data_IF_520199009979
#
_entry.id   IF_520199009979
#
_cell.length_a   1.000
_cell.length_b   1.000
_cell.length_c   1.000
_cell.angle_alpha   90.00
_cell.angle_beta   90.00
_cell.angle_gamma   90.00
#
_symmetry.space_group_name_H-M   'P 1'
#
loop_
_entity.id
_entity.type
_entity.pdbx_description
1 polymer ?
#
# COMPACT_ATOMS: atom_id res chain seq x y z
N UNK A 1 -18.60 17.91 -0.45
CA UNK A 1 -18.37 17.97 0.79
C UNK A 1 -18.18 19.39 1.26
N UNK A 2 -18.65 19.42 2.49
CA UNK A 2 -18.43 21.04 3.41
C UNK A 2 -17.09 21.11 3.78
N UNK A 3 -16.35 22.64 3.78
CA UNK A 3 -15.07 23.03 4.25
C UNK A 3 -15.44 22.25 5.78
N UNK A 4 -16.54 22.23 6.73
CA UNK A 4 -16.69 21.60 8.04
C UNK A 4 -15.61 20.05 8.27
N UNK A 5 -16.42 19.63 7.42
CA UNK A 5 -15.73 18.38 7.43
C UNK A 5 -14.01 17.96 7.26
N UNK A 6 -13.33 18.95 6.57
CA UNK A 6 -12.08 18.71 6.51
C UNK A 6 -11.75 19.39 7.72
N UNK A 7 -12.25 20.66 8.16
CA UNK A 7 -12.02 21.58 9.45
C UNK A 7 -12.08 20.33 11.27
N UNK A 8 -13.22 19.61 10.59
CA UNK A 8 -13.33 18.37 11.71
C UNK A 8 -12.32 16.93 11.86
N UNK A 9 -11.69 16.97 10.65
CA UNK A 9 -11.04 16.01 10.47
C UNK A 9 -9.52 16.00 11.02
N UNK A 10 -9.33 17.77 10.52
CA UNK A 10 -8.00 18.11 11.14
C UNK A 10 -8.21 18.42 12.47
N UNK A 11 -9.35 18.87 13.57
CA UNK A 11 -9.19 18.70 14.94
C UNK A 11 -9.29 16.87 15.46
N UNK A 12 -9.65 15.97 14.69
CA UNK A 12 -9.42 14.81 15.11
C UNK A 12 -7.85 14.14 14.89
N UNK A 13 -7.53 14.76 13.74
CA UNK A 13 -5.96 14.79 13.50
C UNK A 13 -5.13 15.26 14.59
N UNK A 14 -5.05 16.37 15.12
CA UNK A 14 -4.74 17.23 16.10
C UNK A 14 -4.94 16.47 17.83
N UNK A 15 -6.07 16.14 18.19
CA UNK A 15 -6.22 15.62 19.19
C UNK A 15 -5.98 14.12 18.63
N UNK A 16 -5.61 13.11 18.01
CA UNK A 16 -5.30 12.15 18.39
C UNK A 16 -4.03 11.59 18.32
N UNK A 17 -3.84 10.61 19.55
CA UNK A 17 -2.50 10.08 20.07
C UNK A 17 -1.89 9.28 19.07
N UNK A 18 -2.73 8.33 18.42
CA UNK A 18 -2.17 7.22 17.76
C UNK A 18 -3.15 7.43 16.89
N UNK A 19 -2.73 7.21 15.19
CA UNK A 19 -3.01 7.15 13.70
C UNK A 19 -3.09 6.15 12.84
N UNK A 20 -3.94 4.99 12.74
CA UNK A 20 -3.58 4.00 11.52
C UNK A 20 -3.75 4.98 10.27
N UNK A 21 -3.05 4.92 9.34
CA UNK A 21 -2.90 5.07 7.90
C UNK A 21 -3.17 3.32 6.92
N UNK A 22 -3.99 2.93 6.41
CA UNK A 22 -4.63 1.63 5.71
C UNK A 22 -3.97 2.08 4.74
N UNK A 23 -3.25 1.82 3.65
CA UNK A 23 -3.01 2.53 1.89
C UNK A 23 -2.54 1.52 0.65
N UNK A 24 -3.65 1.88 -0.19
CA UNK A 24 -3.47 0.58 -0.98
C UNK A 24 -2.85 1.68 -2.51
N UNK A 25 -3.15 1.25 -3.43
CA UNK A 25 -2.50 1.55 -5.11
C UNK A 25 -3.02 3.38 -5.40
N UNK A 26 -4.22 3.28 -4.81
CA UNK A 26 -4.53 4.73 -5.34
C UNK A 26 -3.93 5.69 -4.72
N UNK A 27 -3.15 5.74 -3.11
CA UNK A 27 -2.27 6.94 -2.99
C UNK A 27 -1.04 7.13 -3.63
N UNK A 28 -0.41 5.77 -4.97
CA UNK A 28 0.64 6.43 -5.53
C UNK A 28 0.33 6.47 -6.79
N UNK A 29 -1.38 6.87 -7.15
CA UNK A 29 -1.83 7.25 -8.37
C UNK A 29 -1.34 8.58 -8.89
N UNK A 30 -1.42 9.56 -7.73
CA UNK A 30 -0.41 11.01 -8.14
C UNK A 30 1.00 10.38 -8.25
N UNK A 31 1.50 9.55 -8.42
CA UNK A 31 3.59 9.50 -8.33
C UNK A 31 2.77 8.85 -9.76
N UNK A 32 1.96 9.08 -10.74
CA UNK A 32 1.50 8.37 -11.87
C UNK A 32 2.18 6.47 -12.32
N UNK A 33 1.55 5.53 -11.17
CA UNK A 33 1.35 4.56 -11.10
C UNK A 33 -0.24 4.29 -11.09
N UNK A 34 -0.01 2.69 -12.20
CA UNK A 34 -1.40 2.36 -11.99
C UNK A 34 -2.14 1.94 -10.94
N UNK A 35 -3.09 2.33 -10.71
CA UNK A 35 -4.10 1.37 -10.03
C UNK A 35 -4.04 -0.46 -10.29
N UNK A 36 -4.72 -1.19 -9.21
CA UNK A 36 -4.51 -2.46 -10.05
C UNK A 36 -5.63 -2.72 -10.21
N UNK A 37 -6.63 -2.31 -9.64
CA UNK A 37 -8.17 -2.54 -9.96
C UNK A 37 -8.50 -1.00 -10.31
N UNK A 38 -9.74 -0.85 -11.03
CA UNK A 38 -10.65 0.31 -11.37
C UNK A 38 -10.20 1.29 -12.26
N UNK A 39 -10.71 2.05 -13.06
CA UNK A 39 -10.73 2.78 -14.21
C UNK A 39 -9.04 3.12 -14.69
N UNK A 40 -8.20 2.04 -15.77
CA UNK A 40 -7.44 2.08 -16.46
C UNK A 40 -6.31 1.41 -15.57
N UNK A 41 -6.80 0.02 -14.46
CA UNK A 41 -5.96 -0.46 -13.71
C UNK A 41 -5.67 -1.69 -14.62
N UNK A 42 -4.13 -1.98 -13.95
CA UNK A 42 -3.68 -2.94 -14.46
C UNK A 42 -4.16 -4.20 -14.76
N UNK A 43 -5.27 -4.71 -13.70
CA UNK A 43 -6.25 -5.92 -14.02
C UNK A 43 -7.66 -5.24 -14.76
N UNK A 44 -7.36 -4.40 -15.68
CA UNK A 44 -8.26 -4.23 -15.93
C UNK A 44 -8.51 -4.90 -17.70
N UNK A 45 -7.59 -5.44 -18.22
CA UNK A 45 -7.54 -6.50 -18.92
C UNK A 45 -8.08 -7.73 -18.83
N UNK A 46 -8.74 -8.42 -18.57
CA UNK A 46 -9.35 -9.36 -18.48
C UNK A 46 -8.51 -10.75 -18.42
N UNK A 47 -7.58 -10.66 -19.23
CA UNK A 47 -6.40 -11.70 -19.57
C UNK A 47 -5.31 -11.22 -20.59
N UNK A 48 -4.49 -12.19 -20.14
CA UNK A 48 -3.11 -12.25 -20.38
C UNK A 48 -3.01 -12.54 -22.20
N UNK A 49 -1.39 -11.77 -22.57
CA UNK A 49 -1.21 -12.46 -24.03
C UNK A 49 -1.72 -14.01 -24.27
N UNK A 50 -1.25 -14.48 -23.32
CA UNK A 50 -1.71 -15.97 -23.53
C UNK A 50 -3.20 -17.04 -22.63
N UNK A 51 -3.89 -15.39 -22.49
CA UNK A 51 -5.48 -15.67 -22.30
C UNK A 51 -5.99 -16.52 -21.14
N UNK A 52 -4.92 -16.10 -19.96
CA UNK A 52 -4.61 -16.81 -18.68
C UNK A 52 -4.87 -14.95 -17.49
N UNK A 53 -5.57 -15.17 -16.63
CA UNK A 53 -5.94 -14.02 -15.78
C UNK A 53 -4.95 -13.98 -15.18
N UNK A 54 -5.00 -12.29 -15.16
CA UNK A 54 -3.16 -12.02 -14.18
C UNK A 54 -2.89 -12.66 -12.76
N UNK A 55 -4.22 -12.53 -12.18
CA UNK A 55 -4.56 -12.93 -10.68
C UNK A 55 -3.90 -14.19 -11.08
N UNK A 56 -4.15 -15.21 -11.88
CA UNK A 56 -3.93 -16.48 -11.92
C UNK A 56 -2.01 -16.61 -12.39
N UNK A 57 -1.80 -15.43 -13.19
CA UNK A 57 -0.36 -15.97 -13.65
C UNK A 57 1.00 -14.99 -12.40
N UNK A 58 0.18 -13.72 -11.24
CA UNK A 58 0.96 -13.80 -10.69
C UNK A 58 0.60 -14.24 -9.14
N UNK A 59 0.14 -15.49 -9.44
CA UNK A 59 0.08 -16.12 -8.28
C UNK A 59 1.04 -17.27 -7.69
N UNK A 60 1.32 -17.62 -6.53
CA UNK A 60 2.35 -18.37 -5.89
C UNK A 60 2.47 -19.96 -6.87
N UNK A 61 1.05 -20.30 -7.40
CA UNK A 61 0.93 -21.69 -7.53
C UNK A 61 1.73 -21.56 -9.26
N UNK A 62 1.37 -20.48 -9.95
CA UNK A 62 1.80 -20.37 -11.36
C UNK A 62 3.58 -20.22 -11.28
N UNK A 63 4.03 -19.44 -10.18
CA UNK A 63 5.04 -19.17 -10.34
C UNK A 63 5.97 -20.58 -10.13
N UNK A 64 5.62 -21.21 -9.02
CA UNK A 64 5.96 -22.75 -9.00
C UNK A 64 6.46 -23.62 -10.27
N UNK A 65 5.10 -23.73 -10.87
CA UNK A 65 4.94 -24.10 -12.32
C UNK A 65 5.37 -23.85 -13.27
N UNK A 66 5.16 -22.70 -13.57
CA UNK A 66 5.68 -21.72 -14.87
C UNK A 66 6.21 -20.35 -14.17
N UNK A 67 7.64 -20.37 -13.55
CA UNK A 67 8.17 -19.13 -13.29
C UNK A 67 8.45 -18.26 -14.64
N UNK A 68 9.11 -18.12 -15.12
CA UNK A 68 9.10 -17.26 -16.34
C UNK A 68 8.02 -16.48 -16.57
N UNK A 69 6.95 -17.47 -16.66
CA UNK A 69 5.73 -16.58 -17.46
C UNK A 69 5.26 -15.33 -15.97
N UNK A 70 5.44 -16.12 -15.21
CA UNK A 70 5.08 -14.99 -13.69
C UNK A 70 6.04 -13.76 -14.01
N UNK A 71 7.66 -14.19 -13.97
CA UNK A 71 8.36 -13.00 -14.13
C UNK A 71 8.50 -12.20 -15.04
N UNK A 72 7.88 -13.13 -16.34
CA UNK A 72 7.66 -11.72 -17.53
C UNK A 72 6.04 -10.83 -17.22
N UNK A 73 5.60 -11.17 -16.60
CA UNK A 73 4.72 -9.97 -15.89
C UNK A 73 5.09 -9.26 -15.14
N UNK A 74 6.00 -9.79 -13.72
CA UNK A 74 6.63 -9.16 -12.96
C UNK A 74 7.51 -8.05 -13.69
N UNK A 75 8.04 -8.30 -14.43
CA UNK A 75 9.10 -7.52 -15.28
C UNK A 75 7.65 -6.46 -16.29
N UNK A 76 6.83 -6.74 -16.64
CA UNK A 76 5.88 -5.55 -16.72
C UNK A 76 5.49 -4.58 -15.99
N UNK A 77 5.30 -5.17 -14.85
CA UNK A 77 4.67 -4.10 -13.75
C UNK A 77 5.69 -3.63 -13.14
N UNK A 78 6.94 -4.07 -13.07
CA UNK A 78 8.21 -3.26 -12.65
C UNK A 78 8.28 -2.05 -13.60
N UNK A 79 8.57 -2.55 -15.10
CA UNK A 79 9.37 -1.38 -16.14
C UNK A 79 7.51 -0.30 -16.24
N UNK A 80 6.42 -0.30 -15.66
CA UNK A 80 5.48 0.39 -15.56
C UNK A 80 6.15 1.37 -14.36
N UNK A 81 5.96 0.76 -13.19
CA UNK A 81 6.46 1.54 -12.40
C UNK A 81 8.03 2.19 -12.09
N UNK A 82 8.95 1.76 -12.91
CA UNK A 82 10.26 2.49 -12.87
C UNK A 82 10.22 3.94 -13.26
N UNK A 83 10.82 4.63 -12.57
CA UNK A 83 11.46 6.13 -12.19
C UNK A 83 10.48 6.76 -11.41
N UNK A 84 9.13 6.29 -11.08
CA UNK A 84 8.15 6.98 -10.29
C UNK A 84 8.62 7.26 -8.69
N UNK A 85 8.26 7.93 -8.38
CA UNK A 85 8.79 8.31 -6.74
C UNK A 85 7.50 8.52 -6.00
N UNK A 86 7.34 8.68 -4.71
CA UNK A 86 7.09 8.87 -3.69
C UNK A 86 6.21 10.36 -3.70
N UNK A 87 4.76 10.82 -3.64
CA UNK A 87 4.17 11.48 -4.13
C UNK A 87 3.89 12.38 -2.53
N UNK A 88 2.84 13.78 -2.65
CA UNK A 88 2.71 14.55 -1.86
C UNK A 88 2.19 13.68 -0.44
N UNK A 89 1.22 12.94 -0.58
CA UNK A 89 0.18 12.30 0.24
C UNK A 89 1.38 11.25 0.87
N UNK A 90 2.26 10.35 0.27
CA UNK A 90 3.41 9.94 0.85
C UNK A 90 3.82 10.65 2.41
N UNK A 91 4.67 12.09 1.54
CA UNK A 91 5.16 12.82 3.05
C UNK A 91 4.35 13.58 3.65
N UNK A 92 2.97 13.76 3.62
CA UNK A 92 2.10 14.34 4.39
C UNK A 92 2.39 13.57 5.61
N UNK A 93 1.92 11.97 5.07
CA UNK A 93 1.82 10.83 6.15
C UNK A 93 2.80 11.10 7.05
N UNK A 94 4.24 10.69 6.76
CA UNK A 94 5.33 10.51 7.25
C UNK A 94 5.22 11.81 7.83
N UNK A 95 5.02 13.39 7.88
CA UNK A 95 5.01 14.47 9.15
C UNK A 95 3.89 14.29 10.03
N UNK A 96 2.91 14.07 9.48
CA UNK A 96 1.78 13.47 10.52
C UNK A 96 2.65 12.38 11.78
N UNK A 97 3.11 11.34 10.87
CA UNK A 97 3.61 10.32 11.88
C UNK A 97 4.97 11.22 12.95
N UNK A 98 5.85 11.93 12.33
CA UNK A 98 6.84 12.45 13.33
C UNK A 98 6.12 13.86 14.29
N UNK A 99 5.08 14.10 14.00
CA UNK A 99 4.07 14.63 15.04
C UNK A 99 3.11 13.95 15.81
N UNK A 100 3.15 12.58 15.88
CA UNK A 100 2.55 11.24 16.49
C UNK A 100 2.62 10.17 16.25
N UNK A 101 3.99 10.13 16.87
CA UNK A 101 5.47 8.67 17.16
C UNK A 101 4.22 7.94 17.16
N UNK A 102 3.41 7.66 17.62
CA UNK A 102 2.60 6.16 18.01
C UNK A 102 2.03 5.64 16.52
N UNK A 103 2.00 6.11 15.64
CA UNK A 103 1.09 6.07 14.67
C UNK A 103 1.72 5.14 13.90
N UNK A 104 1.16 4.58 12.97
CA UNK A 104 1.16 3.48 11.79
C UNK A 104 1.34 3.44 10.79
N UNK A 105 1.86 3.03 9.51
CA UNK A 105 1.14 2.73 8.10
C UNK A 105 1.13 1.08 8.09
N UNK A 106 -0.23 0.89 7.25
CA UNK A 106 -0.46 -0.43 6.72
C UNK A 106 -0.51 -0.08 5.34
N UNK A 107 0.35 -0.66 4.57
CA UNK A 107 0.74 -0.57 2.90
C UNK A 107 -0.01 -2.13 2.53
N UNK A 108 -0.64 -1.63 1.76
CA UNK A 108 -0.63 -2.83 0.03
C UNK A 108 0.00 -2.59 -0.73
N UNK A 109 1.13 -1.66 -0.46
CA UNK A 109 1.70 -1.44 -2.05
C UNK A 109 2.84 -1.97 -1.73
N UNK A 110 3.70 -2.36 -2.84
CA UNK A 110 5.08 -2.89 -2.68
C UNK A 110 6.14 -2.19 -3.44
N UNK A 111 5.73 -0.69 -3.22
CA UNK A 111 6.45 0.29 -4.34
C UNK A 111 7.67 1.40 -3.20
N UNK A 112 7.32 1.04 -2.22
CA UNK A 112 8.74 1.30 -1.13
C UNK A 112 8.06 2.82 -0.75
N UNK A 113 7.30 3.42 -1.63
CA UNK A 113 7.29 4.91 -1.58
C UNK A 113 6.97 5.42 0.16
N UNK A 114 6.06 5.03 1.10
CA UNK A 114 5.98 5.35 2.17
C UNK A 114 7.40 5.41 2.86
N UNK A 115 8.35 4.34 3.02
CA UNK A 115 10.03 4.80 3.68
C UNK A 115 10.55 5.58 2.71
N UNK A 116 10.66 5.81 1.25
CA UNK A 116 11.16 6.90 0.63
C UNK A 116 11.09 8.13 1.00
N UNK A 117 9.14 8.57 1.42
CA UNK A 117 8.46 9.60 1.97
C UNK A 117 9.07 9.70 3.66
N UNK A 118 9.86 8.59 4.35
CA UNK A 118 10.24 9.16 5.72
C UNK A 118 9.61 8.33 6.87
N UNK A 119 8.25 7.81 6.40
CA UNK A 119 7.51 7.11 7.06
C UNK A 119 8.80 5.58 8.20
N UNK A 120 8.30 5.30 9.55
CA UNK A 120 9.21 4.09 10.04
C UNK A 120 7.99 3.88 10.50
N UNK A 121 6.96 3.68 11.16
CA UNK A 121 6.42 1.99 11.32
C UNK A 121 5.08 2.11 10.22
N UNK A 122 6.26 1.40 9.40
CA UNK A 122 5.79 0.81 8.33
C UNK A 122 5.08 -1.26 8.34
N UNK A 123 4.04 -1.22 7.65
CA UNK A 123 3.61 -2.16 8.05
C UNK A 123 3.33 -3.20 6.41
N UNK A 124 4.15 -3.24 5.70
CA UNK A 124 4.07 -4.13 4.55
C UNK A 124 3.83 -5.07 4.05
N UNK A 125 2.23 -4.85 4.06
CA UNK A 125 1.29 -6.51 4.15
C UNK A 125 1.71 -7.46 3.29
N UNK A 126 2.54 -6.95 1.89
CA UNK A 126 2.33 -7.57 0.57
C UNK A 126 3.61 -7.67 0.37
N UNK A 127 5.21 -7.21 1.03
CA UNK A 127 6.26 -7.30 1.12
C UNK A 127 6.70 -5.90 0.12
N UNK A 128 7.63 -5.82 -0.46
CA UNK A 128 8.73 -5.58 -1.25
C UNK A 128 9.22 -5.59 -2.25
N UNK A 129 8.92 -5.12 -3.93
CA UNK A 129 9.52 -5.20 -5.04
C UNK A 129 11.26 -4.82 -5.20
N UNK A 130 11.32 -3.98 -4.32
CA UNK A 130 12.89 -3.91 -4.56
C UNK A 130 13.63 -4.86 -3.56
N UNK A 131 13.32 -6.17 -3.01
CA UNK A 131 13.92 -7.12 -2.34
C UNK A 131 14.07 -8.35 -3.33
N UNK A 132 14.91 -9.26 -3.56
CA UNK A 132 14.80 -10.46 -4.24
C UNK A 132 14.82 -11.53 -3.72
N UNK A 133 14.04 -12.50 -3.27
CA UNK A 133 14.28 -13.73 -1.75
C UNK A 133 14.39 -15.72 -2.75
N UNK A 134 15.34 -15.84 -2.59
CA UNK A 134 15.80 -17.18 -2.42
C UNK A 134 14.67 -18.00 -2.21
N UNK A 135 13.98 -18.53 -3.10
CA UNK A 135 12.73 -19.70 -2.39
C UNK A 135 13.39 -20.93 -1.92
N UNK A 136 14.88 -21.22 -1.97
CA UNK A 136 15.43 -22.53 -1.58
C UNK A 136 16.32 -22.40 -0.29
N UNK A 137 17.43 -21.14 -0.18
CA UNK A 137 17.77 -21.12 0.76
C UNK A 137 17.81 -19.92 1.80
N UNK A 138 16.94 -18.94 1.21
CA UNK A 138 16.02 -17.61 1.83
C UNK A 138 17.10 -16.60 1.82
N UNK A 139 18.33 -16.61 0.89
CA UNK A 139 18.99 -15.76 0.70
C UNK A 139 18.41 -14.15 -0.21
N UNK A 140 18.15 -13.40 0.30
CA UNK A 140 18.01 -12.00 0.32
C UNK A 140 19.10 -11.14 -0.48
N UNK A 141 18.59 -10.26 -1.36
CA UNK A 141 19.23 -9.37 -2.20
C UNK A 141 18.13 -8.12 -2.61
N UNK A 142 18.91 -6.86 -1.67
CA UNK A 142 18.51 -5.59 -2.58
C UNK A 142 18.72 -5.12 -4.24
N UNK A 143 17.93 -4.69 -4.58
CA UNK A 143 17.92 -3.97 -6.08
C UNK A 143 17.15 -3.13 -6.23
N UNK A 144 18.06 -1.84 -6.84
CA UNK A 144 17.22 -0.75 -6.76
C UNK A 144 15.92 -1.04 -8.07
N UNK A 145 16.38 -1.88 -9.07
CA UNK A 145 15.45 -2.19 -9.88
C UNK A 145 15.41 -3.65 -10.65
N UNK A 146 14.73 -3.73 -11.91
CA UNK A 146 14.67 -5.11 -12.60
C UNK A 146 15.35 -4.95 -14.54
N UNK A 147 16.03 -3.86 -13.97
CA UNK A 147 16.79 -3.03 -15.52
C UNK A 147 17.56 -4.49 -15.87
N UNK A 148 18.30 -4.93 -15.20
CA UNK A 148 19.20 -5.97 -15.51
C UNK A 148 18.82 -7.30 -15.71
N UNK A 149 17.66 -7.97 -14.91
CA UNK A 149 16.83 -8.80 -15.21
C UNK A 149 16.22 -9.09 -16.62
N UNK A 150 17.21 -10.11 -17.38
CA UNK A 150 16.59 -10.33 -18.56
C UNK A 150 15.81 -11.33 -18.62
N UNK A 151 16.01 -12.32 -17.46
CA UNK A 151 15.61 -13.86 -17.61
C UNK A 151 14.90 -13.96 -15.98
N UNK A 152 14.47 -15.48 -16.18
CA UNK A 152 14.45 -15.68 -14.33
C UNK A 152 15.73 -15.66 -13.65
N UNK A 153 15.68 -14.73 -12.36
CA UNK A 153 17.16 -14.88 -12.16
C UNK A 153 17.06 -15.89 -11.15
N UNK A 154 18.58 -16.47 -10.89
CA UNK A 154 19.11 -17.44 -9.66
C UNK A 154 19.85 -16.92 -8.43
N UNK A 155 19.81 -17.91 -7.59
CA UNK A 155 20.40 -17.21 -6.42
C UNK A 155 21.99 -17.50 -6.85
N UNK A 156 22.79 -16.75 -6.46
CA UNK A 156 24.21 -16.84 -6.21
C UNK A 156 25.11 -17.58 -5.16
N UNK A 157 24.03 -17.96 -4.63
CA UNK A 157 24.88 -18.79 -3.22
C UNK A 157 23.77 -20.27 -3.37
N UNK A 158 22.75 -20.86 -3.75
CA UNK A 158 22.77 -21.86 -4.28
C UNK A 158 21.63 -22.52 -5.80
N UNK A 159 22.00 -21.36 -6.64
CA UNK A 159 21.59 -21.72 -8.06
C UNK A 159 19.51 -22.14 -7.84
N UNK A 160 18.92 -21.89 -6.80
CA UNK A 160 17.65 -21.88 -6.87
C UNK A 160 17.25 -20.47 -7.55
N UNK A 161 15.76 -20.66 -7.91
CA UNK A 161 15.33 -19.29 -8.40
C UNK A 161 15.00 -17.69 -7.34
N UNK A 162 15.29 -16.88 -7.80
CA UNK A 162 14.96 -15.44 -7.36
C UNK A 162 14.01 -15.46 -7.61
N UNK A 163 13.06 -14.36 -6.32
CA UNK A 163 11.72 -13.83 -6.92
C UNK A 163 11.89 -12.79 -6.00
N UNK A 164 10.48 -11.69 -6.49
CA UNK A 164 10.68 -10.45 -5.42
C UNK A 164 9.78 -11.20 -4.29
N UNK A 165 10.29 -10.59 -2.88
CA UNK A 165 9.51 -10.83 -1.49
C UNK A 165 8.33 -10.55 -1.70
N UNK A 166 7.38 -10.42 -2.51
CA UNK A 166 6.48 -10.12 -2.48
C UNK A 166 5.22 -10.83 -2.46
N UNK A 167 4.34 -10.78 -1.67
CA UNK A 167 2.60 -12.07 -1.31
C UNK A 167 2.16 -11.55 -2.76
N UNK A 168 2.25 -12.75 -3.65
CA UNK A 168 1.55 -13.60 -5.08
C UNK A 168 0.34 -13.64 -4.03
N UNK A 169 -0.81 -13.72 -5.38
CA UNK A 169 -2.00 -14.28 -5.25
C UNK A 169 -1.80 -16.06 -4.61
N UNK A 170 -3.02 -16.02 -3.55
CA UNK A 170 -3.20 -17.63 -3.32
C UNK A 170 -1.73 -17.28 -2.47
N UNK A 171 -0.91 -17.04 -2.00
CA UNK A 171 0.22 -17.21 -1.00
C UNK A 171 -0.37 -16.43 0.44
N UNK A 172 -0.01 -17.41 1.49
CA UNK A 172 0.29 -16.51 2.93
C UNK A 172 0.68 -15.08 2.94
N UNK A 173 0.18 -13.80 3.78
CA UNK A 173 0.69 -12.90 4.31
C UNK A 173 2.14 -13.22 5.29
N UNK A 174 2.79 -12.53 4.84
CA UNK A 174 4.28 -12.32 5.92
C UNK A 174 3.80 -12.33 7.35
N UNK A 175 3.94 -13.55 8.14
CA UNK A 175 3.86 -13.39 9.46
C UNK A 175 4.08 -12.51 10.40
N UNK A 176 5.46 -11.67 10.16
CA UNK A 176 6.12 -10.98 11.47
C UNK A 176 4.96 -9.44 10.51
N UNK A 177 4.63 -9.35 9.67
CA UNK A 177 3.53 -8.28 9.12
C UNK A 177 2.16 -7.92 10.06
N UNK A 178 1.97 -9.42 10.32
CA UNK A 178 -0.05 -10.12 10.42
C UNK A 178 0.85 -9.96 12.09
N UNK A 179 1.32 -10.31 12.63
CA UNK A 179 1.70 -10.31 14.42
C UNK A 179 1.52 -9.20 14.51
N UNK A 180 2.55 -7.85 13.88
CA UNK A 180 3.22 -6.51 14.13
C UNK A 180 1.47 -6.05 14.00
N UNK A 181 0.58 -5.96 12.77
CA UNK A 181 -1.00 -5.37 12.67
C UNK A 181 -1.52 -6.04 14.04
N UNK A 182 -1.81 -6.81 14.01
CA UNK A 182 -2.48 -7.72 15.25
C UNK A 182 -2.03 -7.02 16.34
N UNK A 183 -0.82 -7.15 17.42
CA UNK A 183 -0.42 -6.54 18.16
C UNK A 183 -0.50 -4.90 18.36
N UNK A 184 -0.13 -3.87 17.52
CA UNK A 184 -1.02 -2.56 17.43
C UNK A 184 -2.21 -2.31 17.04
N UNK A 185 -2.92 -2.87 16.62
CA UNK A 185 -5.17 -3.21 16.69
C UNK A 185 -5.18 -3.25 17.95
N UNK A 186 -4.64 -4.45 18.71
CA UNK A 186 -5.62 -4.57 20.16
C UNK A 186 -4.70 -3.56 20.86
N UNK A 187 -3.60 -2.76 21.03
CA UNK A 187 -3.61 -1.51 21.60
C UNK A 187 -4.40 -0.84 21.22
N UNK A 188 -4.99 -0.34 20.42
CA UNK A 188 -5.87 0.34 19.63
C UNK A 188 -5.19 1.81 18.68
N UNK A 189 -6.35 2.46 18.34
CA UNK A 189 -5.97 3.58 17.41
C UNK A 189 -7.18 4.52 17.94
N UNK A 190 -7.05 5.75 17.78
CA UNK A 190 -7.95 6.89 18.10
C UNK A 190 -8.15 7.16 16.98
N UNK A 191 -7.89 6.91 15.84
CA UNK A 191 -8.14 7.36 14.40
C UNK A 191 -7.54 6.83 13.41
N UNK A 192 -8.16 6.34 12.38
CA UNK A 192 -7.98 5.32 11.36
C UNK A 192 -8.15 6.14 9.80
N UNK A 193 -7.13 6.23 8.93
CA UNK A 193 -7.87 6.52 7.67
C UNK A 193 -7.77 5.31 6.91
N UNK A 194 -8.20 5.28 5.54
CA UNK A 194 -8.76 4.01 4.53
C UNK A 194 -8.41 5.25 3.25
N UNK A 195 -7.19 4.78 2.47
CA UNK A 195 -6.53 5.88 1.75
C UNK A 195 -6.04 5.08 0.50
N UNK A 196 -7.13 5.14 -0.32
CA UNK A 196 -6.46 4.69 -2.30
C UNK A 196 -6.57 3.12 -1.84
N UNK A 197 -7.24 2.66 -1.48
CA UNK A 197 -8.00 1.30 -1.49
C UNK A 197 -9.43 0.77 -1.69
N UNK A 198 -9.50 -0.54 -2.33
CA UNK A 198 -10.93 -1.06 -2.14
C UNK A 198 -11.34 -1.79 -1.06
N UNK A 199 -10.71 -1.82 -0.48
CA UNK A 199 -10.65 -2.58 0.91
C UNK A 199 -11.57 -4.16 0.65
N UNK A 200 -11.45 -4.44 -0.65
CA UNK A 200 -12.22 -5.61 -1.09
C UNK A 200 -11.49 -7.21 -0.79
N UNK A 201 -9.67 -7.29 0.31
CA UNK A 201 -9.19 -8.09 1.17
C UNK A 201 -9.82 -8.12 2.67
N UNK A 202 -10.54 -8.85 3.36
CA UNK A 202 -10.73 -8.89 4.62
C UNK A 202 -9.89 -8.49 5.70
N UNK A 203 -8.72 -8.94 5.25
CA UNK A 203 -7.44 -8.41 6.21
C UNK A 203 -7.28 -7.09 5.96
N UNK A 204 -7.68 -6.12 5.43
CA UNK A 204 -7.80 -5.04 4.87
C UNK A 204 -9.24 -3.82 5.47
N UNK A 205 -10.16 -4.53 5.33
CA UNK A 205 -11.35 -3.86 6.28
C UNK A 205 -11.45 -4.13 7.13
N UNK A 206 -11.25 -5.49 7.46
CA UNK A 206 -11.10 -5.82 9.10
C UNK A 206 -10.61 -5.00 10.49
N UNK A 207 -9.66 -4.25 10.21
CA UNK A 207 -8.98 -3.34 11.09
C UNK A 207 -9.46 -1.62 11.23
N UNK A 208 -10.66 -1.24 9.87
CA UNK A 208 -11.48 -0.22 9.77
C UNK A 208 -12.80 -0.68 10.22
N UNK A 209 -13.28 -1.64 10.05
CA UNK A 209 -14.78 -2.22 11.20
C UNK A 209 -14.43 -2.65 12.56
N UNK A 210 -13.32 -3.03 13.00
CA UNK A 210 -12.57 -3.27 14.45
C UNK A 210 -12.39 -1.67 15.16
N UNK A 211 -12.03 -1.12 14.53
CA UNK A 211 -11.53 0.05 14.88
C UNK A 211 -12.59 1.19 15.30
N UNK A 212 -13.69 1.36 14.09
CA UNK A 212 -14.94 1.54 14.74
C UNK A 212 -16.01 0.94 15.75
N UNK A 213 -15.74 -0.39 15.77
CA UNK A 213 -16.33 -1.01 16.75
C UNK A 213 -15.75 -0.80 18.45
N UNK A 214 -14.22 -0.06 18.30
CA UNK A 214 -13.67 -0.07 19.76
C UNK A 214 -13.88 1.96 19.84
N UNK A 215 -14.51 2.34 18.94
CA UNK A 215 -14.49 3.78 19.18
C UNK A 215 -13.86 4.60 18.42
N UNK A 216 -12.86 4.18 17.70
CA UNK A 216 -11.64 5.30 16.36
C UNK A 216 -12.67 5.51 15.66
N UNK A 217 -12.65 7.04 15.67
CA UNK A 217 -13.03 7.56 13.95
C UNK A 217 -12.44 7.07 12.94
N UNK A 218 -12.90 6.31 11.95
CA UNK A 218 -12.88 6.43 10.61
C UNK A 218 -12.95 7.34 9.64
N UNK A 219 -12.09 7.61 8.81
CA UNK A 219 -12.41 8.37 7.28
C UNK A 219 -11.55 7.48 6.12
N UNK A 220 -12.06 7.67 5.24
CA UNK A 220 -12.29 7.08 4.09
C UNK A 220 -11.42 8.10 3.48
N UNK A 221 -10.89 8.09 2.20
CA UNK A 221 -10.26 9.14 1.04
C UNK A 221 -9.79 8.21 -0.07
N UNK A 222 -11.30 8.23 -0.58
CA UNK A 222 -11.13 7.09 -2.31
C UNK A 222 -12.30 8.56 -3.29
N UNK A 223 -12.13 8.36 -4.84
CA UNK A 223 -12.98 8.64 -5.40
C UNK A 223 -13.92 8.27 -5.71
N UNK A 224 -14.05 6.75 -5.69
CA UNK A 224 -14.75 5.41 -6.11
C UNK A 224 -15.79 5.07 -4.38
N UNK A 225 -16.30 4.43 -4.84
CA UNK A 225 -17.19 3.57 -3.46
C UNK A 225 -16.28 2.39 -3.36
N UNK A 226 -15.71 1.81 -1.82
CA UNK A 226 -14.97 0.65 -1.36
C UNK A 226 -16.09 0.12 -0.54
N UNK A 227 -15.50 -1.37 -0.09
CA UNK A 227 -16.11 -1.98 0.70
C UNK A 227 -16.37 -1.69 2.30
N UNK A 228 -15.87 -0.11 2.39
CA UNK A 228 -15.88 0.49 3.92
C UNK A 228 -16.46 1.82 3.89
N UNK A 229 -16.75 1.69 2.98
CA UNK A 229 -17.42 3.13 2.20
C UNK A 229 -18.96 3.41 3.27
N UNK A 230 -19.39 2.40 3.53
CA UNK A 230 -20.82 2.75 4.47
C UNK A 230 -20.32 2.09 5.87
N UNK A 231 -19.12 2.35 6.32
CA UNK A 231 -19.08 2.05 7.44
C UNK A 231 -18.20 2.86 8.16
N UNK A 232 -17.33 4.03 7.39
CA UNK A 232 -16.73 5.58 7.52
C UNK A 232 -17.48 6.14 8.25
N UNK A 233 -16.62 7.22 9.02
CA UNK A 233 -17.33 8.58 9.63
C UNK A 233 -17.47 9.69 8.68
N UNK A 234 -16.19 9.67 7.98
CA UNK A 234 -15.83 10.71 7.15
C UNK A 234 -15.61 10.05 5.84
N UNK A 235 -16.08 10.60 4.66
CA UNK A 235 -15.54 10.35 3.01
C UNK A 235 -15.52 11.56 2.46
N UNK A 236 -14.33 11.69 1.98
CA UNK A 236 -13.18 12.01 1.41
C UNK A 236 -13.26 11.37 -0.22
N UNK A 237 -14.27 12.10 -0.89
CA UNK A 237 -14.51 11.69 -3.12
C UNK A 237 -13.30 12.35 -3.31
N UNK A 238 -12.07 12.36 -3.19
CA UNK A 238 -11.31 13.15 -3.79
C UNK A 238 -10.18 12.16 -3.80
N UNK A 239 -8.86 12.59 -4.27
CA UNK A 239 -7.54 11.72 -4.70
C UNK A 239 -6.74 12.22 -3.28
N UNK A 240 -5.97 11.53 -2.73
CA UNK A 240 -5.37 11.07 -1.89
C UNK A 240 -4.35 12.48 -1.64
N UNK A 241 -4.15 13.20 -2.57
CA UNK A 241 -2.77 14.18 -2.10
C UNK A 241 -3.89 15.44 -2.23
N UNK A 242 -4.74 15.59 -2.64
CA UNK A 242 -5.69 16.44 -2.38
C UNK A 242 -6.64 17.01 -1.45
N UNK A 243 -6.80 15.25 -1.10
CA UNK A 243 -7.77 15.11 0.54
C UNK A 243 -6.35 15.88 1.85
N UNK A 244 -5.54 15.23 1.85
CA UNK A 244 -3.93 15.34 2.96
C UNK A 244 -3.57 16.57 2.76
N UNK A 245 -3.22 17.24 1.37
CA UNK A 245 -3.29 18.76 1.63
C UNK A 245 -4.27 19.51 2.10
N UNK A 246 -5.24 19.04 2.22
CA UNK A 246 -6.44 20.27 2.74
C UNK A 246 -6.51 19.88 4.45
N UNK A 247 -6.32 18.72 4.63
CA UNK A 247 -6.41 18.56 6.12
C UNK A 247 -4.66 18.81 6.28
N UNK A 248 -3.71 19.07 5.88
CA UNK A 248 -2.46 19.56 6.29
C UNK A 248 -2.48 21.30 6.42
N UNK A 249 -3.17 21.80 5.45
CA UNK A 249 -3.24 23.45 5.47
C UNK A 249 -4.40 23.49 6.69
N UNK A 250 -5.59 22.99 7.03
CA UNK A 250 -6.44 22.98 8.15
C UNK A 250 -5.87 22.61 9.53
N UNK A 251 -4.74 21.67 9.40
CA UNK A 251 -3.93 22.08 11.12
C UNK A 251 -2.96 22.66 11.06
N UNK A 252 -3.22 24.03 10.48
CA UNK A 252 -2.49 25.71 10.72
C UNK A 252 -0.31 24.91 10.39
N UNK A 253 -0.23 23.97 9.60
CA UNK A 253 0.82 23.74 8.72
C UNK A 253 1.50 24.28 7.57
N UNK A 254 2.54 24.57 7.80
CA UNK A 254 3.46 25.52 6.55
C UNK A 254 3.45 24.38 5.49
N UNK A 255 3.01 24.57 4.16
CA UNK A 255 3.11 23.83 2.88
C UNK A 255 4.41 23.17 2.88
N UNK A 256 4.30 21.86 2.29
CA UNK A 256 5.49 21.39 1.98
C UNK A 256 6.23 21.46 0.06
N UNK A 257 7.14 21.76 0.10
CA UNK A 257 8.11 22.19 -1.20
C UNK A 257 7.53 20.47 -1.95
N UNK A 258 7.00 20.56 -2.71
CA UNK A 258 7.26 19.32 -3.59
C UNK A 258 8.52 18.93 -3.95
N UNK A 259 9.11 17.22 -4.25
CA UNK A 259 10.32 16.65 -4.54
C UNK A 259 10.40 17.16 -5.72
#
# INVERSE_FOLDING_TARGET
MSLSDIDEIAQLVAGAGRILFITGAGISADSGLPTYRGIGGLYDAAHTEEGIPIEEVLSGEMFLQRPELTWKYLLQVERACRGAGCNLAHRLIAEIERMKPQSWVVTQNIDGFHRAAGSRQIIEIHGKVGELLCGKCHHQQQVPDYSHIERVPHCPRCHGILRPNVVLFGETLPEQAVMTLHREMVRGFDLVFSIGTTSVFPYIAQPVFEARRWGAKVIEINPGVTEVSTFVHYRLQMRAVEALQQIWRALGQPALVPA
#
